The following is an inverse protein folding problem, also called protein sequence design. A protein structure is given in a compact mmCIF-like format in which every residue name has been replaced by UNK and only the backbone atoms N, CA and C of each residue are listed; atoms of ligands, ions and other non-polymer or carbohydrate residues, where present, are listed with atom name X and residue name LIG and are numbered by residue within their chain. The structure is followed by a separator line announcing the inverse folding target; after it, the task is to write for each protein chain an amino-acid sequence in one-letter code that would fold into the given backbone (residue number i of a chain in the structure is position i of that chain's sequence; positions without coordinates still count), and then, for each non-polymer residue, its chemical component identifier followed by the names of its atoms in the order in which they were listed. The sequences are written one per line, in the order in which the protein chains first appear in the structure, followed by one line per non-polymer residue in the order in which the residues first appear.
data_IF_044122810272
#
_entry.id   IF_044122810272
#
_cell.length_a   1.000
_cell.length_b   1.000
_cell.length_c   1.000
_cell.angle_alpha   90.00
_cell.angle_beta   90.00
_cell.angle_gamma   90.00
#
_symmetry.space_group_name_H-M   'P 1'
#
loop_
_entity.id
_entity.type
_entity.pdbx_description
1 polymer ?
#
# COMPACT_ATOMS: atom_id res chain seq x y z
N UNK A 1 -32.15 -0.90 14.99
CA UNK A 1 -31.16 0.01 15.82
C UNK A 1 -29.46 -0.86 15.30
N UNK A 2 -28.45 -0.17 14.02
CA UNK A 2 -27.52 -0.43 14.24
C UNK A 2 -26.59 -0.03 16.30
N UNK A 3 -25.96 -1.34 16.40
CA UNK A 3 -24.98 -1.37 17.04
C UNK A 3 -24.26 -0.16 16.85
N UNK A 4 -23.94 0.86 17.24
CA UNK A 4 -22.80 2.26 17.55
C UNK A 4 -21.69 1.49 17.51
N UNK A 5 -20.95 1.70 16.29
CA UNK A 5 -19.26 1.42 16.55
C UNK A 5 -18.60 2.28 17.87
N UNK A 6 -17.74 0.83 18.61
CA UNK A 6 -17.37 1.45 19.85
C UNK A 6 -15.38 2.19 19.12
N UNK A 7 -15.20 3.43 19.48
CA UNK A 7 -14.37 3.99 19.31
C UNK A 7 -13.11 2.91 19.69
N UNK A 8 -13.28 2.00 20.96
CA UNK A 8 -12.17 0.93 21.25
C UNK A 8 -12.07 -0.06 19.95
N UNK A 9 -13.20 -0.48 19.53
CA UNK A 9 -12.83 -1.35 18.62
C UNK A 9 -12.44 -1.14 17.21
N UNK A 10 -12.93 0.60 17.22
CA UNK A 10 -12.11 1.17 15.80
C UNK A 10 -10.57 0.93 16.27
N UNK A 11 -10.01 1.36 17.19
CA UNK A 11 -9.06 1.63 18.02
C UNK A 11 -8.28 0.31 17.57
N UNK A 12 -8.79 -1.04 17.70
CA UNK A 12 -8.41 -2.28 17.55
C UNK A 12 -8.35 -2.58 15.97
N UNK A 13 -8.83 -2.35 15.07
CA UNK A 13 -8.73 -2.43 13.51
C UNK A 13 -7.95 -1.52 13.11
N UNK A 14 -7.60 0.17 13.64
CA UNK A 14 -6.41 0.56 12.90
C UNK A 14 -5.58 0.32 13.62
N UNK A 15 -5.30 -0.86 14.39
CA UNK A 15 -3.98 -1.11 15.07
C UNK A 15 -3.29 -2.25 14.59
N UNK A 16 -4.43 -3.54 13.73
CA UNK A 16 -4.72 -4.48 12.95
C UNK A 16 -3.97 -4.18 11.66
N UNK A 17 -4.57 -2.82 11.51
CA UNK A 17 -4.43 -2.43 10.17
C UNK A 17 -2.81 -2.21 9.89
N UNK A 18 -2.22 -1.47 10.54
CA UNK A 18 -0.82 -0.82 11.23
C UNK A 18 -0.05 -1.61 10.51
N UNK A 19 -0.40 -3.21 11.25
CA UNK A 19 0.52 -4.54 11.70
C UNK A 19 0.68 -4.77 10.17
N UNK A 20 -0.73 -5.15 9.39
CA UNK A 20 -0.88 -5.73 8.15
C UNK A 20 -0.15 -4.77 7.24
N UNK A 21 -0.15 -3.44 7.94
CA UNK A 21 0.59 -2.39 6.66
C UNK A 21 2.08 -2.37 5.94
N UNK A 22 2.52 -2.88 7.53
CA UNK A 22 4.08 -3.45 7.69
C UNK A 22 4.18 -4.60 6.76
N UNK A 23 3.78 -5.65 6.35
CA UNK A 23 3.29 -7.10 5.61
C UNK A 23 3.02 -6.33 4.48
N UNK A 24 2.36 -5.38 3.98
CA UNK A 24 1.90 -4.98 2.28
C UNK A 24 3.11 -4.61 2.03
N UNK A 25 3.88 -3.37 2.97
CA UNK A 25 4.77 -2.66 2.31
C UNK A 25 5.68 -3.96 2.01
N UNK A 26 5.90 -5.02 2.54
CA UNK A 26 7.33 -6.05 2.13
C UNK A 26 6.98 -6.66 0.96
N UNK A 27 5.45 -6.97 0.54
CA UNK A 27 4.99 -7.31 -0.25
C UNK A 27 5.26 -6.18 -1.82
N UNK A 28 4.85 -5.45 -1.72
CA UNK A 28 5.22 -4.01 -2.22
C UNK A 28 6.85 -3.97 -3.17
N UNK A 29 7.93 -3.99 -1.58
CA UNK A 29 9.22 -4.46 -2.17
C UNK A 29 9.49 -5.35 -2.82
N UNK A 30 8.94 -6.48 -2.42
CA UNK A 30 9.05 -7.63 -3.20
C UNK A 30 8.96 -7.51 -4.62
N UNK A 31 7.61 -6.91 -4.80
CA UNK A 31 7.38 -6.73 -6.52
C UNK A 31 7.71 -6.00 -6.97
N UNK A 32 9.19 -4.89 -6.69
CA UNK A 32 9.86 -4.28 -7.55
C UNK A 32 11.58 -4.51 -7.40
N UNK A 33 11.59 -5.76 -7.41
CA UNK A 33 12.96 -6.24 -7.03
C UNK A 33 12.98 -7.26 -8.36
N UNK A 34 13.66 -6.78 -9.28
CA UNK A 34 14.04 -7.81 -10.48
C UNK A 34 15.20 -8.33 -10.46
N UNK A 35 15.78 -9.57 -10.58
CA UNK A 35 16.94 -10.25 -10.14
C UNK A 35 17.91 -10.25 -11.42
N UNK A 36 17.03 -10.76 -12.43
CA UNK A 36 17.32 -10.48 -13.79
C UNK A 36 16.64 -10.05 -14.72
N UNK A 37 16.20 -8.98 -15.22
CA UNK A 37 15.22 -8.28 -15.81
C UNK A 37 15.37 -8.50 -17.36
N UNK A 38 16.25 -8.78 -18.06
CA UNK A 38 16.70 -8.76 -19.16
C UNK A 38 16.59 -10.56 -19.97
N UNK A 39 16.47 -11.60 -19.15
CA UNK A 39 16.07 -13.29 -18.85
C UNK A 39 14.65 -13.26 -19.78
N UNK A 40 13.64 -12.51 -19.15
CA UNK A 40 12.22 -12.27 -19.71
C UNK A 40 11.41 -11.34 -21.05
N UNK A 41 10.91 -11.65 -21.78
CA UNK A 41 10.46 -11.50 -23.19
C UNK A 41 9.25 -10.31 -22.94
N UNK A 42 9.06 -9.18 -23.79
CA UNK A 42 8.37 -8.18 -23.36
C UNK A 42 6.60 -8.61 -23.22
N UNK A 43 5.88 -9.50 -23.45
CA UNK A 43 4.83 -10.42 -23.03
C UNK A 43 4.60 -10.23 -21.36
N UNK A 44 5.64 -10.92 -20.90
CA UNK A 44 6.13 -11.09 -19.42
C UNK A 44 5.79 -9.78 -18.70
N UNK A 45 6.59 -8.77 -18.95
CA UNK A 45 6.67 -7.30 -18.53
C UNK A 45 4.74 -6.52 -18.65
N UNK A 46 4.49 -6.95 -19.60
CA UNK A 46 2.83 -6.30 -19.91
C UNK A 46 2.19 -7.10 -19.02
N UNK A 47 2.51 -8.49 -18.90
CA UNK A 47 1.04 -9.30 -17.94
C UNK A 47 1.36 -8.83 -16.50
N UNK A 48 2.81 -8.48 -16.04
CA UNK A 48 3.28 -7.91 -14.80
C UNK A 48 2.28 -6.80 -14.43
N UNK A 49 2.51 -5.68 -15.21
CA UNK A 49 1.87 -4.58 -15.00
C UNK A 49 0.78 -4.40 -14.22
N UNK A 50 -0.07 -4.98 -14.23
CA UNK A 50 -1.48 -5.04 -13.59
C UNK A 50 -1.18 -5.63 -12.31
N UNK A 51 -0.61 -6.76 -12.79
CA UNK A 51 -0.36 -7.26 -11.03
C UNK A 51 0.37 -6.46 -10.03
N UNK A 52 1.46 -6.00 -10.22
CA UNK A 52 2.41 -4.70 -9.70
C UNK A 52 1.36 -3.34 -9.41
N UNK A 53 0.45 -2.69 -10.30
CA UNK A 53 -0.65 -2.10 -10.09
C UNK A 53 -1.28 -2.35 -9.08
N UNK A 54 -1.50 -4.02 -8.56
CA UNK A 54 -2.81 -4.68 -7.52
C UNK A 54 -1.87 -4.31 -6.21
N UNK A 55 -0.79 -4.95 -6.35
CA UNK A 55 0.02 -5.23 -5.11
C UNK A 55 0.03 -3.81 -4.93
N UNK A 56 0.77 -2.36 -5.30
CA UNK A 56 0.59 -0.72 -5.06
C UNK A 56 -0.56 -0.44 -4.84
N UNK A 57 -1.68 -0.98 -5.06
CA UNK A 57 -3.32 -0.47 -4.84
C UNK A 57 -2.99 -1.12 -3.12
N UNK A 58 -3.00 -2.41 -3.21
CA UNK A 58 -2.93 -2.85 -1.73
C UNK A 58 -2.28 -2.51 -0.89
N UNK A 59 -1.01 -2.13 -1.01
CA UNK A 59 0.05 -1.66 -0.47
C UNK A 59 0.13 -0.53 0.09
N UNK A 60 -0.80 0.49 -0.37
CA UNK A 60 -1.28 1.66 -0.34
C UNK A 60 -2.64 1.98 0.52
N UNK A 61 -3.44 0.91 -0.03
CA UNK A 61 -4.61 1.19 0.87
C UNK A 61 -4.78 0.66 2.30
N UNK A 62 -4.10 -0.45 2.72
CA UNK A 62 -3.89 -1.06 3.89
C UNK A 62 -3.17 0.38 4.72
N UNK A 63 -2.42 1.24 4.39
CA UNK A 63 -2.04 2.29 5.65
C UNK A 63 -2.69 3.00 5.83
N UNK A 64 -3.72 3.22 4.38
CA UNK A 64 -4.86 4.54 4.30
C UNK A 64 -5.85 4.41 5.23
N UNK A 65 -6.52 3.13 4.90
CA UNK A 65 -7.09 2.01 5.79
C UNK A 65 -7.02 2.41 6.98
N UNK A 66 -5.84 1.97 7.79
CA UNK A 66 -5.39 2.21 9.01
C UNK A 66 -5.06 3.65 9.31
N UNK A 67 -5.02 4.65 8.71
CA UNK A 67 -5.06 6.11 9.21
C UNK A 67 -6.63 6.56 9.50
N UNK A 68 -7.45 6.25 8.18
CA UNK A 68 -9.08 6.60 8.11
C UNK A 68 -9.45 5.94 9.45
N UNK A 69 -9.34 4.54 9.79
CA UNK A 69 -9.91 4.03 11.19
C UNK A 69 -9.06 4.56 12.26
N UNK A 70 -7.91 5.18 12.36
CA UNK A 70 -7.37 5.71 13.84
C UNK A 70 -7.93 7.15 13.96
N UNK A 71 -8.62 7.84 12.46
CA UNK A 71 -8.99 9.04 12.47
C UNK A 71 -10.55 8.95 13.07
N UNK A 72 -11.12 8.00 12.50
CA UNK A 72 -12.46 7.59 13.42
C UNK A 72 -12.88 7.20 14.31
N UNK A 73 -11.76 6.57 15.20
CA UNK A 73 -11.60 6.02 16.67
C UNK A 73 -11.24 7.39 17.39
N UNK A 74 -10.75 8.34 17.02
CA UNK A 74 -10.80 9.77 17.75
C UNK A 74 -11.64 10.31 17.87
N UNK A 75 -12.69 10.16 17.30
CA UNK A 75 -14.32 11.00 16.82
C UNK A 75 -15.17 10.44 17.68
N UNK A 76 -15.08 9.20 18.30
CA UNK A 76 -16.03 7.70 18.23
C UNK A 76 -16.25 8.29 19.94
N UNK A 77 -17.83 7.88 20.25
CA UNK A 77 -18.07 8.38 21.89
C UNK A 77 -17.41 6.86 22.38
N UNK A 78 -17.23 7.25 23.70
CA UNK A 78 -17.43 8.19 24.37
C UNK A 78 -15.74 8.60 24.81
N UNK A 79 -15.47 10.17 24.10
CA UNK A 79 -14.08 10.68 23.68
C UNK A 79 -13.34 10.53 25.18
N UNK A 80 -12.52 9.99 24.67
CA UNK A 80 -11.00 9.89 25.97
C UNK A 80 -9.51 10.43 25.66
N UNK A 81 -9.05 11.16 25.95
CA UNK A 81 -7.80 11.88 25.82
C UNK A 81 -6.78 10.68 24.90
N UNK A 82 -6.66 9.62 25.99
CA UNK A 82 -5.73 8.83 25.67
C UNK A 82 -5.93 7.92 24.01
N UNK A 83 -7.42 7.92 23.62
CA UNK A 83 -7.58 7.38 22.65
C UNK A 83 -7.47 8.73 21.26
N UNK A 84 -7.43 9.73 21.86
CA UNK A 84 -7.27 10.48 20.65
C UNK A 84 -5.56 10.94 20.51
N UNK A 85 -4.52 10.57 21.25
CA UNK A 85 -3.46 10.32 21.19
C UNK A 85 -3.01 9.63 20.67
N UNK A 86 -3.40 8.27 21.30
CA UNK A 86 -3.10 6.97 20.52
C UNK A 86 -3.51 6.54 18.74
N UNK A 87 -4.78 7.36 18.71
CA UNK A 87 -5.35 7.18 16.91
C UNK A 87 -4.71 8.61 16.80
N UNK A 88 -3.85 9.55 16.52
CA UNK A 88 -2.93 10.66 16.31
C UNK A 88 -1.73 9.70 15.86
N UNK A 89 -1.08 8.83 17.01
CA UNK A 89 -0.04 8.15 16.77
C UNK A 89 0.55 7.14 15.69
N UNK A 90 -0.90 6.38 15.69
CA UNK A 90 -1.30 5.22 14.80
C UNK A 90 -1.01 5.87 13.38
N UNK A 91 -2.14 6.91 13.27
CA UNK A 91 -2.19 7.65 11.90
C UNK A 91 -1.04 7.86 11.67
N UNK A 92 -0.25 8.89 12.50
CA UNK A 92 1.33 8.92 11.68
C UNK A 92 2.82 7.72 11.75
N UNK A 93 1.79 6.77 12.53
CA UNK A 93 2.71 5.86 12.23
C UNK A 93 2.76 5.09 10.37
N UNK A 94 1.24 5.29 10.51
CA UNK A 94 0.66 4.36 9.37
C UNK A 94 1.13 5.45 8.28
N UNK A 95 1.26 6.62 8.27
CA UNK A 95 1.75 7.88 7.13
C UNK A 95 3.07 7.35 6.97
N UNK A 96 3.89 6.44 6.98
CA UNK A 96 6.01 5.85 6.82
C UNK A 96 5.07 4.70 5.50
N UNK A 97 4.50 3.69 6.38
CA UNK A 97 4.21 2.70 5.20
C UNK A 97 3.26 2.90 3.97
N UNK A 98 2.64 4.06 4.07
CA UNK A 98 1.88 4.51 2.95
C UNK A 98 2.88 5.17 1.84
N UNK A 99 3.63 6.02 2.50
CA UNK A 99 4.68 6.68 1.70
C UNK A 99 5.46 5.96 0.61
N UNK A 100 5.84 4.96 1.73
CA UNK A 100 7.19 4.07 1.35
C UNK A 100 6.63 3.27 0.25
N UNK A 101 4.95 1.86 0.24
CA UNK A 101 4.53 1.41 -0.58
C UNK A 101 3.97 2.27 -1.70
N UNK A 102 3.47 3.77 -1.95
CA UNK A 102 3.58 4.38 -2.78
C UNK A 102 4.99 4.56 -3.81
N UNK A 103 5.85 4.91 -3.15
CA UNK A 103 7.11 5.37 -4.14
C UNK A 103 7.81 3.71 -4.47
N UNK A 104 7.28 3.29 -3.50
CA UNK A 104 8.02 2.36 -3.83
C UNK A 104 7.27 0.95 -5.10
N UNK A 105 5.87 1.09 -4.98
CA UNK A 105 5.01 0.92 -6.13
C UNK A 105 4.87 1.43 -7.08
N UNK A 106 5.14 2.88 -7.22
CA UNK A 106 4.99 3.73 -8.73
C UNK A 106 6.62 3.37 -8.98
N UNK A 107 7.55 2.81 -8.65
CA UNK A 107 8.57 2.43 -9.53
C UNK A 107 8.50 0.98 -9.55
N UNK A 108 8.00 0.11 -9.26
CA UNK A 108 7.56 -1.55 -9.45
C UNK A 108 7.38 -1.10 -11.33
N UNK A 109 5.72 -0.73 -11.21
CA UNK A 109 5.54 -0.59 -12.02
C UNK A 109 5.82 0.52 -13.24
N UNK A 110 6.41 1.80 -12.86
CA UNK A 110 7.45 1.79 -13.89
C UNK A 110 8.50 1.10 -14.67
N UNK A 111 8.94 0.03 -13.68
CA UNK A 111 10.20 -0.72 -14.04
C UNK A 111 9.95 -1.73 -15.40
N UNK A 112 8.31 -1.90 -14.91
CA UNK A 112 7.80 -2.78 -15.65
C UNK A 112 7.19 -2.57 -16.87
N UNK A 113 6.66 -1.12 -16.83
CA UNK A 113 6.29 -0.62 -18.33
C UNK A 113 7.40 -0.40 -18.66
N UNK A 114 8.73 0.74 -18.50
CA UNK A 114 10.05 0.26 -19.20
C UNK A 114 10.86 -1.20 -19.82
N UNK A 115 10.41 -1.97 -19.31
CA UNK A 115 10.92 -2.88 -19.91
C UNK A 115 9.52 -3.60 -20.62
N UNK A 116 8.84 -3.51 -20.75
CA UNK A 116 7.37 -3.71 -21.90
C UNK A 116 7.40 -2.99 -22.94
N UNK A 117 8.22 -1.93 -22.87
CA UNK A 117 8.87 -1.14 -24.36
C UNK A 117 10.28 -1.03 -24.83
N UNK A 118 11.05 -1.39 -23.69
CA UNK A 118 12.55 -1.73 -24.69
C UNK A 118 12.54 -2.86 -24.88
N UNK A 119 12.03 -4.30 -24.94
CA UNK A 119 12.13 -5.23 -25.18
C UNK A 119 11.21 -5.32 -26.31
N UNK A 120 10.58 -4.65 -26.73
CA UNK A 120 9.56 -4.93 -27.84
C UNK A 120 9.89 -4.49 -28.95
N UNK A 121 10.05 -5.90 -29.81
CA UNK A 121 11.12 -5.99 -31.18
C UNK A 121 10.62 -4.86 -32.14
N UNK A 122 9.65 -4.28 -32.03
CA UNK A 122 8.62 -2.94 -32.79
C UNK A 122 9.42 -1.67 -32.80
N UNK A 123 9.78 -1.42 -31.16
CA UNK A 123 10.27 -0.05 -31.15
C UNK A 123 11.24 0.45 -31.78
N UNK A 124 12.58 -0.44 -32.75
CA UNK A 124 13.27 0.09 -33.28
C UNK A 124 13.08 0.29 -34.62
N UNK A 125 11.70 0.13 -35.30
CA UNK A 125 11.43 0.70 -36.54
C UNK A 125 11.21 2.00 -36.43
N UNK A 126 11.66 3.00 -37.27
CA UNK A 126 11.21 4.29 -37.59
C UNK A 126 9.84 4.39 -38.06
#
# INVERSE_FOLDING_TARGET
MGKRLDGGVLMVFAVTLLFLSVLSTFMVFGSGFDWDPDDYPPEYWKAEIPQRQWIMAIGVAVPAASMATAAASMFALPRRPVRIIAGGLVAVLALVPFVVSWYLGDEAVSKAQYWAAYTDPGSYRR
#
